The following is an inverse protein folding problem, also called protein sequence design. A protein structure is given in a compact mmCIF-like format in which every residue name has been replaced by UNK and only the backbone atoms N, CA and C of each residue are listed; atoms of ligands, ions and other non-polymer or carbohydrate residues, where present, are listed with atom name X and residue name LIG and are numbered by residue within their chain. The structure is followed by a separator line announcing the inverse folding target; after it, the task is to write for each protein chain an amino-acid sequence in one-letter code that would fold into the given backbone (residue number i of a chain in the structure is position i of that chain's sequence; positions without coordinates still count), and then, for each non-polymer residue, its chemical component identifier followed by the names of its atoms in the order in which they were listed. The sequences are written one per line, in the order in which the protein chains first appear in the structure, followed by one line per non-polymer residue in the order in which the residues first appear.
data_IF_511129794730
#
_entry.id   IF_511129794730
#
_cell.length_a   1.000
_cell.length_b   1.000
_cell.length_c   1.000
_cell.angle_alpha   90.00
_cell.angle_beta   90.00
_cell.angle_gamma   90.00
#
_symmetry.space_group_name_H-M   'P 1'
#
loop_
_entity.id
_entity.type
_entity.pdbx_description
1 polymer ?
#
# COMPACT_ATOMS: atom_id res chain seq x y z
N UNK A 1 0.25 35.49 -18.89
CA UNK A 1 1.28 34.65 -18.31
C UNK A 1 1.74 32.91 -18.73
N UNK A 2 2.47 32.40 -19.66
CA UNK A 2 2.03 31.30 -20.17
C UNK A 2 2.48 30.38 -19.04
N UNK A 3 1.54 29.51 -18.64
CA UNK A 3 1.28 28.49 -18.20
C UNK A 3 1.61 27.08 -18.88
N UNK A 4 2.86 26.74 -18.96
CA UNK A 4 3.64 25.48 -19.26
C UNK A 4 2.94 24.42 -18.32
N UNK A 5 2.12 23.79 -18.89
CA UNK A 5 1.85 22.41 -18.57
C UNK A 5 2.70 21.18 -18.69
N UNK A 6 4.31 21.45 -17.54
CA UNK A 6 4.99 20.25 -18.25
C UNK A 6 3.93 18.53 -17.67
N UNK A 7 3.88 18.17 -18.63
CA UNK A 7 2.87 16.72 -18.23
C UNK A 7 3.84 15.29 -17.67
N UNK A 8 4.06 15.76 -16.39
CA UNK A 8 5.10 14.71 -15.78
C UNK A 8 4.51 13.12 -16.16
N UNK A 9 5.42 12.66 -16.56
CA UNK A 9 4.89 11.00 -16.67
C UNK A 9 5.28 10.26 -15.40
N UNK A 10 3.97 9.60 -15.06
CA UNK A 10 4.54 8.76 -14.03
C UNK A 10 5.14 7.73 -14.27
N UNK A 11 5.93 7.65 -13.07
CA UNK A 11 7.22 6.72 -13.29
C UNK A 11 6.66 5.51 -12.07
N UNK A 12 6.30 4.11 -12.38
CA UNK A 12 6.29 3.62 -11.43
C UNK A 12 7.64 2.10 -10.88
N UNK A 13 7.23 2.05 -9.77
CA UNK A 13 8.91 1.70 -9.01
C UNK A 13 8.51 0.54 -8.23
N UNK A 14 9.39 -0.91 -9.02
CA UNK A 14 9.09 -1.63 -8.10
C UNK A 14 9.37 -2.18 -6.50
N UNK A 15 8.16 -2.30 -5.95
CA UNK A 15 8.31 -1.99 -4.20
C UNK A 15 9.61 -2.82 -3.60
N UNK A 16 9.88 -3.83 -3.99
CA UNK A 16 11.04 -4.33 -3.48
C UNK A 16 12.68 -3.72 -3.02
N UNK A 17 12.15 -2.29 -3.79
CA UNK A 17 13.65 -0.88 -3.66
C UNK A 17 12.99 -0.77 -2.49
N UNK A 18 12.24 -0.29 -1.68
CA UNK A 18 11.61 -0.39 -0.37
C UNK A 18 11.32 -0.92 0.91
N UNK A 19 11.84 -0.52 2.04
CA UNK A 19 11.48 -1.54 3.17
C UNK A 19 10.14 -1.75 3.53
N UNK A 20 9.64 -3.00 3.73
CA UNK A 20 8.21 -3.16 4.18
C UNK A 20 8.04 -3.55 5.69
N UNK A 21 7.45 -2.87 6.39
CA UNK A 21 7.39 -2.51 7.51
C UNK A 21 6.28 -3.68 8.44
N UNK A 22 6.36 -3.94 9.48
CA UNK A 22 4.61 -4.36 10.10
C UNK A 22 5.16 -6.01 10.45
N UNK A 23 5.87 -6.69 9.89
CA UNK A 23 6.20 -7.91 9.51
C UNK A 23 7.04 -8.80 10.49
N UNK A 24 6.54 -9.55 11.80
CA UNK A 24 7.09 -10.62 12.30
C UNK A 24 8.24 -10.99 11.77
N UNK A 25 8.56 -11.60 10.67
CA UNK A 25 9.59 -12.50 10.05
C UNK A 25 9.41 -12.09 8.67
N UNK A 26 10.71 -12.12 7.72
CA UNK A 26 10.54 -11.77 6.34
C UNK A 26 10.42 -13.60 5.31
N UNK A 27 10.62 -14.52 6.48
CA UNK A 27 10.26 -15.91 5.97
C UNK A 27 8.87 -16.02 5.82
N UNK A 28 8.13 -15.92 4.91
CA UNK A 28 6.79 -15.97 4.38
C UNK A 28 6.41 -16.48 2.41
N UNK A 29 5.06 -17.14 2.65
CA UNK A 29 4.83 -17.87 1.31
C UNK A 29 5.52 -16.51 -0.08
N UNK A 30 4.72 -15.60 0.57
CA UNK A 30 5.21 -14.38 -0.37
C UNK A 30 4.94 -13.06 0.44
N UNK A 31 5.46 -12.25 -0.48
CA UNK A 31 6.25 -10.67 0.62
C UNK A 31 4.96 -10.00 1.19
N UNK A 32 4.04 -9.77 0.89
CA UNK A 32 2.68 -9.20 2.12
C UNK A 32 2.08 -10.32 2.64
N UNK A 33 2.66 -11.35 2.87
CA UNK A 33 1.93 -12.23 4.17
C UNK A 33 2.71 -11.86 5.61
N UNK A 34 1.77 -12.03 6.52
CA UNK A 34 1.91 -11.95 8.03
C UNK A 34 2.58 -13.10 8.44
N UNK A 35 2.15 -14.20 8.68
CA UNK A 35 2.55 -15.62 8.75
C UNK A 35 3.95 -16.06 7.86
N UNK A 36 5.12 -16.66 8.99
CA UNK A 36 6.05 -17.38 8.98
C UNK A 36 5.37 -18.48 8.31
N UNK A 37 5.81 -19.07 7.03
CA UNK A 37 5.88 -20.71 6.65
C UNK A 37 5.96 -21.37 7.23
N UNK A 38 7.22 -21.65 8.15
CA UNK A 38 7.07 -23.03 8.90
C UNK A 38 5.94 -23.02 10.15
N UNK A 39 4.69 -22.05 10.39
CA UNK A 39 3.59 -21.95 11.28
C UNK A 39 2.74 -22.23 9.98
N UNK A 40 2.43 -23.12 8.63
CA UNK A 40 1.73 -23.20 7.87
C UNK A 40 0.99 -24.55 8.37
N UNK A 41 1.43 -25.45 8.48
CA UNK A 41 1.17 -26.93 8.83
C UNK A 41 0.98 -27.06 10.16
N UNK A 42 0.77 -26.05 11.00
CA UNK A 42 0.08 -26.01 12.66
C UNK A 42 -0.64 -25.24 12.53
N UNK A 43 -0.53 -24.27 12.21
CA UNK A 43 -1.87 -23.16 11.76
C UNK A 43 -3.28 -23.70 11.46
N UNK A 44 -4.61 -23.57 11.95
CA UNK A 44 -5.62 -23.48 11.20
C UNK A 44 -5.79 -23.05 9.98
N UNK A 45 -6.65 -23.99 8.97
CA UNK A 45 -6.63 -22.83 7.69
C UNK A 45 -7.41 -22.26 7.52
N UNK A 46 -7.97 -21.76 8.23
CA UNK A 46 -9.58 -20.19 8.07
C UNK A 46 -8.35 -19.15 8.80
N UNK A 47 -7.28 -19.64 9.45
CA UNK A 47 -6.55 -18.64 10.45
C UNK A 47 -5.19 -18.63 9.48
N UNK A 48 -4.76 -19.37 8.53
CA UNK A 48 -3.40 -19.28 7.72
C UNK A 48 -4.15 -18.82 6.39
N UNK A 49 -4.82 -18.56 6.28
CA UNK A 49 -5.46 -17.82 5.20
C UNK A 49 -5.82 -16.24 5.83
N UNK A 50 -6.60 -16.16 6.85
CA UNK A 50 -6.55 -14.63 7.38
C UNK A 50 -4.79 -14.09 7.81
N UNK A 51 -3.61 -14.86 7.30
CA UNK A 51 -2.71 -14.37 7.51
C UNK A 51 -1.83 -13.95 5.99
N UNK A 52 -2.87 -14.24 4.63
CA UNK A 52 -2.69 -14.04 3.58
C UNK A 52 -3.09 -12.44 3.09
N UNK A 53 -3.67 -11.54 4.47
CA UNK A 53 -4.06 -10.01 4.49
C UNK A 53 -2.74 -9.49 4.98
N UNK A 54 -3.32 -8.51 4.12
CA UNK A 54 -2.15 -7.10 4.77
C UNK A 54 -2.26 -6.43 6.07
N UNK A 55 -3.00 -6.64 6.84
CA UNK A 55 -3.44 -5.79 7.77
C UNK A 55 -1.99 -5.40 8.75
N UNK A 56 -1.93 -4.19 8.58
CA UNK A 56 -0.68 -3.64 9.82
C UNK A 56 0.55 -3.52 8.47
N UNK A 57 0.49 -3.95 7.55
CA UNK A 57 2.19 -3.66 6.58
C UNK A 57 1.74 -2.49 5.58
N UNK A 58 3.32 -1.95 6.04
CA UNK A 58 3.13 -0.54 5.08
C UNK A 58 4.89 -0.86 4.74
N UNK A 59 4.85 0.26 3.60
CA UNK A 59 5.86 0.62 2.52
C UNK A 59 6.07 1.57 2.77
N UNK A 60 7.68 1.74 3.33
CA UNK A 60 8.59 3.20 3.44
C UNK A 60 9.62 3.62 2.51
N UNK A 61 9.08 4.95 2.21
CA UNK A 61 10.14 5.48 0.76
C UNK A 61 10.16 7.19 1.46
N UNK A 62 10.95 7.29 0.06
CA UNK A 62 11.55 9.00 0.24
C UNK A 62 11.62 9.16 -0.93
N UNK A 63 10.17 10.56 -1.67
CA UNK A 63 10.64 11.36 -2.98
C UNK A 63 10.60 12.49 -2.74
N UNK A 64 10.40 13.53 -3.57
CA UNK A 64 10.83 14.96 -3.93
C UNK A 64 9.57 14.83 -4.96
N UNK A 65 9.02 14.20 -5.68
CA UNK A 65 7.70 14.22 -6.66
C UNK A 65 6.44 14.94 -6.24
N UNK A 66 5.98 15.62 -7.26
CA UNK A 66 5.03 16.79 -7.04
C UNK A 66 3.88 15.69 -7.32
N UNK A 67 3.42 14.11 -7.47
CA UNK A 67 2.36 13.82 -7.60
C UNK A 67 2.94 12.38 -7.05
N UNK A 68 2.20 11.96 -6.38
CA UNK A 68 2.38 10.03 -6.27
C UNK A 68 0.56 9.52 -6.29
N UNK A 69 1.46 8.12 -6.99
CA UNK A 69 0.26 7.46 -7.51
C UNK A 69 0.70 5.69 -7.06
N UNK A 70 -0.53 4.93 -7.23
CA UNK A 70 -0.21 3.39 -6.89
C UNK A 70 -0.81 2.27 -7.90
N UNK A 71 -0.48 1.13 -8.16
CA UNK A 71 -1.12 0.39 -8.53
C UNK A 71 -1.18 -0.72 -8.34
N UNK A 72 -2.22 -1.15 -7.39
CA UNK A 72 -2.34 -2.77 -7.10
C UNK A 72 -3.50 -3.87 -6.96
N UNK A 73 -2.62 -5.14 -6.94
CA UNK A 73 -4.02 -6.38 -6.94
C UNK A 73 -3.91 -6.51 -5.55
N UNK A 74 -5.23 -6.81 -5.61
CA UNK A 74 -5.26 -7.80 -4.21
C UNK A 74 -5.78 -9.19 -4.39
N UNK A 75 -5.69 -9.98 -3.44
CA UNK A 75 -6.00 -11.12 -3.75
C UNK A 75 -7.45 -11.60 -4.05
N UNK A 76 -8.48 -11.41 -3.08
CA UNK A 76 -9.86 -12.22 -3.02
C UNK A 76 -10.76 -11.17 -3.62
N UNK A 77 -10.65 -10.30 -3.72
CA UNK A 77 -11.41 -9.12 -4.52
C UNK A 77 -12.76 -9.04 -3.19
N UNK A 78 -12.72 -9.33 -1.67
CA UNK A 78 -13.88 -9.16 -1.15
C UNK A 78 -14.57 -7.06 -1.24
N UNK A 79 -16.25 -7.92 -1.39
CA UNK A 79 -16.90 -6.77 -0.81
C UNK A 79 -18.02 -7.22 0.29
N UNK A 80 -17.85 -5.95 1.03
CA UNK A 80 -18.76 -6.36 2.13
C UNK A 80 -19.65 -5.22 2.69
N UNK A 81 -20.94 -5.22 2.64
CA UNK A 81 -22.13 -4.03 3.41
C UNK A 81 -21.31 -3.73 4.67
N UNK A 82 -20.28 -4.38 5.17
CA UNK A 82 -20.35 -3.98 6.33
C UNK A 82 -19.03 -3.32 6.94
N UNK A 83 -18.33 -3.19 5.82
CA UNK A 83 -16.76 -2.45 6.13
C UNK A 83 -16.86 -1.50 4.63
N UNK A 84 -16.45 -0.44 4.64
CA UNK A 84 -15.66 0.43 3.68
C UNK A 84 -15.09 -0.21 2.52
N UNK A 85 -14.85 -0.18 1.44
CA UNK A 85 -14.18 -0.82 0.35
C UNK A 85 -12.26 -0.30 0.45
N UNK A 86 -12.63 0.73 1.08
CA UNK A 86 -10.85 1.34 1.15
C UNK A 86 -10.83 0.46 2.77
N UNK A 87 -11.10 0.04 3.58
CA UNK A 87 -10.54 -0.61 3.99
C UNK A 87 -10.35 -2.17 3.96
N UNK A 88 -11.18 -2.49 3.33
CA UNK A 88 -10.86 -4.12 2.71
C UNK A 88 -9.31 -3.77 1.88
N UNK A 89 -9.52 -3.07 0.51
CA UNK A 89 -8.83 -3.60 -0.22
C UNK A 89 -8.17 -2.09 -0.60
N UNK A 90 -8.58 -0.77 0.05
CA UNK A 90 -7.73 0.76 -0.10
C UNK A 90 -6.32 0.65 0.27
N UNK A 91 -5.42 2.12 0.25
CA UNK A 91 -4.67 2.06 0.70
C UNK A 91 -4.24 3.35 1.61
N UNK A 92 -3.50 3.75 2.39
CA UNK A 92 -3.63 4.97 3.09
C UNK A 92 -2.23 5.45 3.21
N UNK A 93 -2.08 6.57 2.52
CA UNK A 93 -0.73 7.25 2.62
C UNK A 93 -0.43 8.12 3.99
N UNK A 94 0.66 8.05 4.14
CA UNK A 94 1.18 9.25 5.81
C UNK A 94 2.41 10.00 5.15
N UNK A 95 2.74 10.92 5.46
CA UNK A 95 4.14 11.81 5.41
C UNK A 95 4.52 11.76 6.68
N UNK A 96 6.11 12.28 6.84
CA UNK A 96 6.19 13.00 7.87
C UNK A 96 6.48 14.41 7.71
N UNK A 97 6.01 15.37 8.50
CA UNK A 97 6.02 16.88 8.25
C UNK A 97 6.09 17.39 10.01
N UNK A 98 7.38 18.20 10.36
CA UNK A 98 7.89 18.25 11.92
C UNK A 98 8.41 17.68 12.48
N UNK A 99 8.33 16.20 12.12
CA UNK A 99 8.35 14.96 13.01
C UNK A 99 7.18 14.48 13.33
N UNK A 100 6.00 14.84 12.98
CA UNK A 100 5.01 13.76 13.24
C UNK A 100 4.17 13.20 11.61
N UNK A 101 3.83 12.26 11.85
CA UNK A 101 2.86 11.29 10.90
C UNK A 101 1.73 12.31 10.94
N UNK A 102 1.09 12.78 9.44
CA UNK A 102 0.64 13.40 9.04
C UNK A 102 -0.47 12.47 7.83
N UNK A 103 -1.34 12.48 7.90
CA UNK A 103 -2.53 11.64 7.07
C UNK A 103 -2.54 12.47 5.75
N UNK A 104 -2.28 11.68 4.66
CA UNK A 104 -2.31 12.47 3.49
C UNK A 104 -3.40 11.89 2.67
N UNK A 105 -3.87 10.80 2.38
CA UNK A 105 -5.12 10.21 1.72
C UNK A 105 -5.22 9.11 1.44
N UNK A 106 -6.44 8.38 1.13
CA UNK A 106 -6.99 6.70 1.33
C UNK A 106 -6.95 6.87 -0.17
N UNK A 107 -5.96 5.93 -0.98
CA UNK A 107 -6.51 5.57 -2.27
C UNK A 107 -7.47 4.61 -2.42
N UNK A 108 -9.09 4.99 -3.01
CA UNK A 108 -9.80 4.38 -3.51
C UNK A 108 -10.18 3.58 -4.23
N UNK A 109 -9.85 2.02 -3.87
CA UNK A 109 -10.14 0.55 -4.41
C UNK A 109 -11.49 0.39 -5.46
N UNK A 110 -11.27 0.00 -6.47
CA UNK A 110 -12.82 -0.30 -7.64
C UNK A 110 -12.72 -1.35 -8.04
N UNK A 111 -11.80 -2.26 -7.46
CA UNK A 111 -12.31 -4.05 -7.85
C UNK A 111 -10.82 -4.43 -7.37
N UNK A 112 -10.24 -5.51 -8.16
CA UNK A 112 -8.98 -6.50 -8.67
C UNK A 112 -8.13 -5.76 -8.79
N UNK A 113 -7.64 -5.57 -9.62
CA UNK A 113 -6.83 -4.17 -10.15
C UNK A 113 -6.52 -2.61 -9.74
N UNK A 114 -6.44 -1.95 -9.34
CA UNK A 114 -6.42 -0.88 -9.45
C UNK A 114 -5.23 -0.06 -9.48
N UNK A 115 -5.81 1.73 -10.02
CA UNK A 115 -4.92 2.41 -9.82
C UNK A 115 -5.34 4.00 -8.98
N UNK A 116 -4.29 4.52 -8.81
CA UNK A 116 -5.51 5.89 -8.37
C UNK A 116 -3.74 6.73 -7.71
N UNK A 117 -4.52 7.84 -8.28
CA UNK A 117 -3.46 9.48 -7.77
C UNK A 117 -3.90 9.19 -7.06
N UNK A 118 -2.86 9.31 -5.39
CA UNK A 118 -3.19 9.53 -4.65
C UNK A 118 -2.79 11.34 -3.88
N UNK A 119 -1.88 11.49 -4.43
CA UNK A 119 -1.61 12.78 -4.24
C UNK A 119 -1.45 13.56 -5.48
N UNK A 120 -1.37 14.76 -5.43
CA UNK A 120 -0.87 15.74 -6.81
C UNK A 120 -0.74 17.15 -6.38
N UNK A 121 0.28 18.04 -6.97
CA UNK A 121 0.62 19.58 -6.70
C UNK A 121 0.71 19.46 -6.00
N UNK A 122 1.63 18.88 -5.25
CA UNK A 122 3.09 19.02 -4.09
C UNK A 122 4.17 19.88 -4.34
N UNK A 123 4.52 20.29 -3.64
CA UNK A 123 5.84 20.83 -3.67
C UNK A 123 6.95 20.27 -3.77
N UNK A 124 8.07 20.35 -4.68
CA UNK A 124 8.73 19.40 -4.73
C UNK A 124 9.89 19.49 -3.76
N UNK A 125 9.75 18.64 -2.79
CA UNK A 125 10.69 18.72 -1.56
C UNK A 125 10.50 17.30 -0.93
N UNK A 126 11.58 17.00 -0.74
CA UNK A 126 12.08 15.36 -0.20
C UNK A 126 11.10 15.20 1.02
N UNK A 127 10.42 14.25 0.98
CA UNK A 127 9.36 13.89 2.11
C UNK A 127 9.51 12.42 2.23
N UNK A 128 9.31 11.81 3.35
CA UNK A 128 9.10 10.44 3.89
C UNK A 128 8.05 9.92 4.05
N UNK A 129 7.55 8.76 3.28
CA UNK A 129 6.16 8.74 3.19
C UNK A 129 6.17 7.45 3.68
N UNK A 130 4.99 6.68 4.24
CA UNK A 130 4.39 5.31 5.41
C UNK A 130 3.11 5.29 3.67
N UNK A 131 3.24 4.02 2.95
CA UNK A 131 2.01 3.79 2.42
C UNK A 131 1.37 2.40 3.08
N UNK A 132 0.58 2.58 3.44
CA UNK A 132 -0.22 0.87 4.50
C UNK A 132 -1.48 0.33 3.52
N UNK A 133 -1.12 -0.85 4.03
CA UNK A 133 -1.62 -1.89 2.82
C UNK A 133 -2.90 -2.25 3.34
N UNK A 134 -3.52 -3.10 2.50
CA UNK A 134 -5.37 -3.04 2.52
C UNK A 134 -5.28 -4.23 4.02
N UNK A 135 -6.77 -3.71 4.82
CA UNK A 135 -6.67 -4.59 6.15
C UNK A 135 -7.76 -5.83 6.00
N UNK A 136 -8.33 -5.96 5.85
CA UNK A 136 -9.14 -7.22 4.96
C UNK A 136 -8.69 -7.83 3.78
N UNK A 137 -8.31 -7.43 3.00
CA UNK A 137 -7.39 -8.47 1.56
C UNK A 137 -5.94 -8.35 1.93
N UNK A 138 -5.64 -9.58 0.63
CA UNK A 138 -4.06 -9.47 0.88
C UNK A 138 -3.59 -8.70 -0.02
N UNK A 139 -2.51 -8.74 -0.99
CA UNK A 139 -1.87 -7.70 -2.26
C UNK A 139 -0.86 -8.70 -2.94
N UNK A 140 -1.25 -8.72 -4.37
CA UNK A 140 -0.58 -9.83 -5.32
C UNK A 140 0.81 -9.03 -5.56
N UNK A 141 0.23 -7.76 -5.95
CA UNK A 141 1.25 -6.78 -6.82
C UNK A 141 0.95 -5.32 -6.48
N UNK A 142 2.20 -4.62 -6.20
CA UNK A 142 1.98 -3.22 -6.32
C UNK A 142 3.06 -2.46 -6.99
N UNK A 143 3.12 -0.87 -7.36
CA UNK A 143 4.05 -0.22 -8.11
C UNK A 143 3.36 0.69 -7.86
#
# INVERSE_FOLDING_TARGET
MLVIQVNAQLVFHNPDNFPLLGKISPDTETRYERLPVYLKDVTRPPVWRLGKQTAGLALRFRSNSTQIAAKWEVIYDKVSKKFAPTGIKGLDLYTIENGEWEYVKTAIPTGKINEFVIISNMESKMREYMLFLPLYDGVVKLE
#
